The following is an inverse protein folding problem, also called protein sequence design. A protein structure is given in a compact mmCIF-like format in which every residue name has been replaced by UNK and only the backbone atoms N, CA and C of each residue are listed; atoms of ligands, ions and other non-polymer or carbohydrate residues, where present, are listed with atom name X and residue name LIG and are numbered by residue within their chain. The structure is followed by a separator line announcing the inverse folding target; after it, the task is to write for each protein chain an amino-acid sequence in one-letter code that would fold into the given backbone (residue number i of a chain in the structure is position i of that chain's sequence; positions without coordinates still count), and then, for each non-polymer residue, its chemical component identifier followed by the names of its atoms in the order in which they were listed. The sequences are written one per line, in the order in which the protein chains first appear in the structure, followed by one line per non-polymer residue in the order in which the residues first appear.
data_IF_618651274274
#
_entry.id   IF_618651274274
#
_cell.length_a   1.000
_cell.length_b   1.000
_cell.length_c   1.000
_cell.angle_alpha   90.00
_cell.angle_beta   90.00
_cell.angle_gamma   90.00
#
_symmetry.space_group_name_H-M   'P 1'
#
loop_
_entity.id
_entity.type
_entity.pdbx_description
1 polymer ?
#
# COMPACT_ATOMS: atom_id res chain seq x y z
N UNK A 1 12.41 -29.06 -37.97
CA UNK A 1 11.69 -29.46 -37.16
C UNK A 1 12.20 -28.32 -35.86
N UNK A 2 12.05 -27.23 -36.31
CA UNK A 2 12.87 -26.46 -35.18
C UNK A 2 10.86 -25.59 -34.50
N UNK A 3 10.95 -26.25 -33.22
CA UNK A 3 9.50 -25.56 -32.36
C UNK A 3 9.99 -24.28 -31.76
N UNK A 4 10.10 -23.22 -32.50
CA UNK A 4 10.34 -22.00 -31.58
C UNK A 4 8.81 -21.74 -31.17
N UNK A 5 9.04 -21.81 -29.76
CA UNK A 5 7.79 -21.18 -28.63
C UNK A 5 7.48 -19.53 -28.89
N UNK A 6 6.94 -18.88 -29.77
CA UNK A 6 6.80 -17.53 -29.50
C UNK A 6 5.37 -17.80 -29.10
N UNK A 7 5.20 -17.62 -28.39
CA UNK A 7 3.38 -16.80 -27.27
C UNK A 7 3.82 -15.90 -25.91
N UNK A 8 4.86 -15.11 -26.23
CA UNK A 8 4.60 -13.50 -25.66
C UNK A 8 3.34 -13.21 -25.55
N UNK A 9 2.00 -14.06 -24.71
CA UNK A 9 0.86 -13.58 -24.12
C UNK A 9 1.18 -12.33 -22.77
N UNK A 10 1.78 -11.09 -23.50
CA UNK A 10 2.19 -9.94 -22.61
C UNK A 10 0.61 -9.20 -22.88
N UNK A 11 -0.37 -9.95 -21.96
CA UNK A 11 -1.75 -8.98 -22.08
C UNK A 11 -1.73 -7.32 -21.51
N UNK A 12 -0.90 -7.24 -21.66
CA UNK A 12 -0.65 -5.52 -21.82
C UNK A 12 -1.20 -5.29 -22.76
N UNK A 13 -1.89 -3.99 -23.23
CA UNK A 13 -2.03 -3.36 -24.33
C UNK A 13 -0.78 -2.50 -24.56
N UNK A 14 0.26 -3.27 -25.47
CA UNK A 14 1.37 -1.60 -25.65
C UNK A 14 0.91 -0.07 -26.13
N UNK A 15 -0.39 0.28 -26.59
CA UNK A 15 -0.95 1.27 -27.12
C UNK A 15 -2.40 1.76 -26.28
N UNK A 16 -2.28 1.34 -24.71
CA UNK A 16 -2.93 1.55 -23.84
C UNK A 16 -2.92 3.19 -23.77
N UNK A 17 -3.57 4.46 -23.96
CA UNK A 17 -4.11 5.55 -23.32
C UNK A 17 -3.92 5.80 -21.98
N UNK A 18 -3.17 5.85 -21.01
CA UNK A 18 -3.09 5.87 -19.42
C UNK A 18 -4.15 7.44 -18.92
N UNK A 19 -4.20 8.08 -20.34
CA UNK A 19 -4.55 9.68 -20.11
C UNK A 19 -3.94 10.40 -19.45
N UNK A 20 -4.11 11.37 -18.95
CA UNK A 20 -3.18 12.64 -18.31
C UNK A 20 -2.40 12.14 -17.37
N UNK A 21 -0.97 11.97 -17.54
CA UNK A 21 -0.13 11.65 -16.82
C UNK A 21 0.07 12.27 -15.19
N UNK A 22 -0.66 13.56 -15.23
CA UNK A 22 -0.68 14.49 -14.13
C UNK A 22 -1.80 13.77 -13.19
N UNK A 23 -2.63 12.93 -13.76
CA UNK A 23 -3.75 12.01 -12.44
C UNK A 23 -2.84 11.10 -12.18
N UNK A 24 -1.53 10.64 -12.33
CA UNK A 24 -0.76 9.82 -11.89
C UNK A 24 0.85 10.03 -11.37
N UNK A 25 0.65 11.48 -11.17
CA UNK A 25 1.92 12.44 -10.65
C UNK A 25 2.20 12.23 -9.46
N UNK A 26 0.94 11.70 -8.75
CA UNK A 26 1.85 11.22 -7.29
C UNK A 26 2.44 10.19 -6.47
N UNK A 27 1.45 9.06 -8.09
CA UNK A 27 2.08 7.76 -7.83
C UNK A 27 3.81 7.78 -8.43
N UNK A 28 4.34 8.58 -9.11
CA UNK A 28 5.51 8.44 -9.98
C UNK A 28 6.42 9.18 -9.41
N UNK A 29 6.20 10.40 -8.50
CA UNK A 29 7.21 11.17 -7.78
C UNK A 29 7.08 11.44 -6.43
N UNK A 30 7.01 9.71 -5.60
CA UNK A 30 7.30 10.09 -4.25
C UNK A 30 8.88 10.00 -4.23
N UNK A 31 8.84 10.51 -2.98
CA UNK A 31 10.35 10.38 -2.56
C UNK A 31 10.56 8.86 -2.45
N UNK A 32 11.58 8.12 -2.83
CA UNK A 32 12.20 6.79 -3.54
C UNK A 32 13.39 6.89 -3.97
N UNK A 33 14.31 6.43 -3.42
CA UNK A 33 15.99 6.45 -3.80
C UNK A 33 15.87 5.36 -4.65
N UNK A 34 15.23 4.54 -5.02
CA UNK A 34 15.45 3.32 -5.70
C UNK A 34 14.11 3.47 -7.07
N UNK A 35 14.28 3.08 -8.47
CA UNK A 35 14.02 3.85 -9.24
C UNK A 35 12.33 2.30 -9.46
N UNK A 36 13.07 1.37 -9.42
CA UNK A 36 12.50 -0.17 -9.34
C UNK A 36 11.28 -0.02 -8.48
N UNK A 37 11.90 -0.01 -7.34
CA UNK A 37 10.72 0.88 -5.74
C UNK A 37 9.56 1.22 -6.26
N UNK A 38 9.82 2.86 -6.86
CA UNK A 38 8.87 3.55 -7.52
C UNK A 38 8.03 3.58 -8.16
N UNK A 39 8.58 2.21 -9.00
CA UNK A 39 7.47 1.30 -10.59
C UNK A 39 7.03 0.32 -9.43
N UNK A 40 7.49 0.03 -8.51
CA UNK A 40 6.51 -1.22 -7.84
C UNK A 40 5.23 -0.63 -6.60
N UNK A 41 5.92 0.82 -6.56
CA UNK A 41 4.82 1.78 -5.52
C UNK A 41 3.81 2.22 -7.19
N UNK A 42 4.05 2.59 -8.16
CA UNK A 42 2.41 3.01 -8.69
C UNK A 42 2.09 1.83 -9.22
N UNK A 43 2.45 0.56 -9.38
CA UNK A 43 1.60 -0.60 -9.41
C UNK A 43 0.70 -0.56 -8.55
N UNK A 44 1.47 -0.81 -7.33
CA UNK A 44 0.89 -0.95 -6.31
C UNK A 44 -0.38 0.20 -5.79
N UNK A 45 -0.42 1.56 -5.57
CA UNK A 45 -1.26 2.11 -6.07
C UNK A 45 -2.06 2.30 -7.06
N UNK A 46 -2.10 1.56 -8.39
CA UNK A 46 -2.93 1.24 -9.29
C UNK A 46 -3.92 0.01 -8.41
N UNK A 47 -3.54 -0.96 -8.29
CA UNK A 47 -4.20 -2.03 -7.40
C UNK A 47 -5.00 -1.35 -6.16
N UNK A 48 -4.56 -0.44 -5.33
CA UNK A 48 -5.43 0.04 -4.38
C UNK A 48 -6.58 0.88 -4.98
N UNK A 49 -6.16 1.55 -6.02
CA UNK A 49 -7.49 2.43 -6.49
C UNK A 49 -8.51 1.50 -7.23
N UNK A 50 -8.13 0.29 -7.70
CA UNK A 50 -8.90 -0.35 -8.20
C UNK A 50 -9.22 -1.90 -7.35
N UNK A 51 -9.15 -1.34 -5.68
CA UNK A 51 -9.49 -2.51 -4.87
C UNK A 51 -9.06 -3.65 -4.74
N UNK A 52 -7.94 -3.82 -5.32
CA UNK A 52 -7.15 -5.26 -5.44
C UNK A 52 -6.45 -4.77 -4.37
N UNK A 53 -6.38 -4.89 -2.78
CA UNK A 53 -5.75 -4.87 -1.73
C UNK A 53 -4.84 -5.26 -1.66
N UNK A 54 -4.94 -7.25 -1.83
CA UNK A 54 -4.11 -8.12 -1.41
C UNK A 54 -2.56 -7.62 -2.26
N UNK A 55 -3.27 -7.63 -3.77
CA UNK A 55 -1.89 -7.37 -4.44
C UNK A 55 -0.91 -5.77 -4.38
N UNK A 56 -1.96 -5.25 -4.12
CA UNK A 56 -1.53 -3.90 -3.67
C UNK A 56 -0.13 -3.78 -2.74
N UNK A 57 -0.67 -4.65 -1.62
CA UNK A 57 0.25 -5.12 -0.35
C UNK A 57 1.20 -5.65 -0.75
N UNK A 58 1.25 -6.92 -1.78
CA UNK A 58 2.35 -7.16 -2.01
C UNK A 58 3.27 -6.40 -2.95
N UNK A 59 2.87 -5.82 -3.68
CA UNK A 59 3.39 -4.57 -4.35
C UNK A 59 3.99 -3.79 -3.66
N UNK A 60 3.21 -2.92 -2.61
CA UNK A 60 4.10 -2.11 -1.73
C UNK A 60 5.04 -2.48 -0.62
N UNK A 61 4.77 -4.19 -0.35
CA UNK A 61 5.58 -4.95 0.55
C UNK A 61 7.49 -5.15 -0.25
N UNK A 62 7.19 -4.95 -1.58
CA UNK A 62 8.13 -4.91 -2.40
C UNK A 62 8.91 -4.06 -2.63
N UNK A 63 7.95 -2.99 -3.17
CA UNK A 63 8.80 -1.58 -2.54
C UNK A 63 9.75 -1.28 -1.94
N UNK A 64 8.87 -1.49 -0.56
CA UNK A 64 9.63 -1.26 1.05
C UNK A 64 10.88 -2.42 1.03
N UNK A 65 10.79 -3.82 0.42
CA UNK A 65 12.01 -5.03 0.47
C UNK A 65 13.29 -4.13 -0.64
N UNK A 66 12.82 -3.44 -1.41
CA UNK A 66 14.03 -2.60 -2.88
C UNK A 66 14.28 -1.62 -2.30
N UNK A 67 13.57 -1.04 -1.52
CA UNK A 67 13.47 0.76 -0.57
C UNK A 67 12.99 0.91 0.69
N UNK A 68 13.65 0.22 1.92
CA UNK A 68 13.02 0.23 3.23
C UNK A 68 13.47 1.79 3.72
N UNK A 69 13.70 2.23 3.24
CA UNK A 69 13.19 4.10 3.54
C UNK A 69 12.34 4.97 2.62
N UNK A 70 11.18 3.86 1.84
CA UNK A 70 10.61 4.74 1.20
C UNK A 70 9.13 4.47 2.29
N UNK A 71 8.60 5.80 3.19
CA UNK A 71 7.77 6.33 3.73
C UNK A 71 6.45 5.64 3.17
N UNK A 72 6.43 5.68 1.93
CA UNK A 72 5.16 5.88 1.10
C UNK A 72 4.39 4.46 0.74
N UNK A 73 5.48 3.13 0.96
CA UNK A 73 5.56 1.98 0.66
C UNK A 73 4.87 1.27 2.17
N UNK A 74 5.41 1.76 2.95
CA UNK A 74 4.94 1.67 4.60
C UNK A 74 2.94 2.02 4.77
N UNK A 75 3.19 3.51 4.17
CA UNK A 75 1.77 3.87 4.23
C UNK A 75 0.33 3.43 3.67
N UNK A 76 0.85 2.58 2.16
CA UNK A 76 0.26 1.97 1.25
C UNK A 76 0.02 0.64 1.98
N UNK A 77 0.71 -0.38 2.97
CA UNK A 77 0.25 -1.25 3.28
C UNK A 77 -0.53 -0.75 4.60
N UNK A 78 -0.59 0.04 5.17
CA UNK A 78 -1.29 0.59 6.12
C UNK A 78 -2.97 0.80 5.76
N UNK A 79 -2.89 1.80 4.53
CA UNK A 79 -4.07 2.12 4.17
C UNK A 79 -4.61 0.59 3.60
N UNK A 80 -4.14 -0.15 3.12
CA UNK A 80 -5.06 -1.46 2.10
C UNK A 80 -5.44 -2.20 3.55
N UNK A 81 -4.13 -2.53 4.15
CA UNK A 81 -4.56 -3.31 5.68
C UNK A 81 -6.03 -3.05 6.65
N UNK A 82 -6.02 -1.46 6.58
CA UNK A 82 -6.92 -0.99 7.06
C UNK A 82 -8.78 -0.63 6.64
N UNK A 83 -8.10 -0.99 5.26
CA UNK A 83 -9.57 -0.40 4.41
C UNK A 83 -10.49 -1.81 4.48
N UNK A 84 -10.13 -3.46 4.78
CA UNK A 84 -10.91 -4.17 4.39
C UNK A 84 -11.44 -4.37 5.98
N UNK A 85 -12.59 -4.38 5.69
CA UNK A 85 -13.69 -5.31 6.90
C UNK A 85 -13.78 -6.75 6.70
N UNK A 86 -13.93 -7.35 5.80
CA UNK A 86 -13.95 -8.54 5.34
C UNK A 86 -12.81 -9.47 5.44
N UNK A 87 -11.33 -8.84 5.93
CA UNK A 87 -10.52 -9.74 6.27
C UNK A 87 -10.53 -10.88 7.37
N UNK A 88 -9.91 -12.16 7.60
CA UNK A 88 -9.60 -12.92 8.20
C UNK A 88 -8.80 -11.84 9.28
N UNK A 89 -8.90 -12.33 10.52
CA UNK A 89 -8.26 -11.50 11.49
C UNK A 89 -7.20 -12.03 11.72
N UNK A 90 -6.10 -11.24 11.11
CA UNK A 90 -4.42 -11.87 10.94
C UNK A 90 -3.50 -10.74 10.09
N UNK A 91 -3.98 -9.84 9.38
CA UNK A 91 -3.27 -8.94 8.62
C UNK A 91 -2.83 -7.63 9.57
N UNK A 92 -3.05 -7.85 10.64
CA UNK A 92 -2.63 -6.85 11.80
C UNK A 92 -3.85 -5.20 11.36
N UNK A 93 -3.71 -4.22 12.16
CA UNK A 93 -4.43 -3.13 12.22
C UNK A 93 -4.09 -2.23 11.51
N UNK A 94 -2.89 -2.09 10.54
CA UNK A 94 -2.00 -1.16 9.76
C UNK A 94 -1.23 -0.23 10.95
N UNK A 95 -1.33 -0.24 11.85
CA UNK A 95 -0.62 0.38 12.99
C UNK A 95 0.89 0.37 12.58
N UNK A 96 1.47 -0.87 13.22
CA UNK A 96 2.87 -0.76 12.60
C UNK A 96 3.07 -0.28 11.55
N UNK A 97 2.61 -0.41 10.47
CA UNK A 97 3.21 -0.21 8.97
C UNK A 97 3.20 1.68 9.18
N UNK A 98 2.12 2.10 9.35
CA UNK A 98 2.20 3.70 9.75
C UNK A 98 3.18 4.44 10.34
N UNK A 99 3.37 3.55 11.80
CA UNK A 99 4.38 3.80 12.58
C UNK A 99 5.67 3.61 12.07
N UNK A 100 5.96 2.64 11.23
CA UNK A 100 6.97 2.73 10.68
C UNK A 100 7.10 3.91 8.84
N UNK A 101 6.07 4.33 9.00
CA UNK A 101 6.21 5.45 8.05
C UNK A 101 6.48 7.26 8.33
N UNK A 102 6.09 6.75 9.89
CA UNK A 102 6.02 8.58 10.44
C UNK A 102 7.81 8.28 10.84
N UNK A 103 8.72 7.00 11.10
CA UNK A 103 9.85 7.49 11.02
C UNK A 103 10.73 8.13 10.03
N UNK A 104 10.12 7.84 8.89
CA UNK A 104 10.76 7.79 8.05
C UNK A 104 10.32 8.91 7.49
N UNK A 105 9.35 9.62 7.04
CA UNK A 105 8.83 10.88 6.91
C UNK A 105 9.78 11.88 6.73
N UNK A 106 10.43 12.42 7.62
CA UNK A 106 11.20 13.50 7.61
C UNK A 106 12.06 14.65 6.25
N UNK A 107 12.90 13.25 5.73
CA UNK A 107 12.96 13.71 4.30
C UNK A 107 11.72 13.48 3.05
N UNK A 108 10.76 13.33 3.47
CA UNK A 108 9.62 13.24 2.52
C UNK A 108 8.96 14.98 1.71
N UNK A 109 7.84 14.92 0.93
CA UNK A 109 7.53 16.34 0.46
C UNK A 109 6.54 16.58 1.70
N UNK A 110 6.12 17.64 1.38
CA UNK A 110 5.06 18.05 2.46
C UNK A 110 3.70 17.33 2.31
N UNK A 111 3.40 16.90 1.09
CA UNK A 111 1.99 16.04 0.55
C UNK A 111 2.27 15.05 1.24
N UNK A 112 3.24 14.02 1.17
CA UNK A 112 3.83 12.66 1.74
C UNK A 112 3.62 12.59 3.46
N UNK A 113 4.16 13.79 3.62
CA UNK A 113 4.21 13.85 5.72
C UNK A 113 2.74 13.67 5.99
N UNK A 114 2.10 15.00 5.40
CA UNK A 114 0.28 15.05 5.66
C UNK A 114 -0.28 13.92 5.47
N UNK A 115 -0.16 13.12 4.27
CA UNK A 115 -0.91 11.62 4.27
C UNK A 115 -0.49 10.74 5.09
N UNK A 116 1.03 10.63 5.70
CA UNK A 116 1.15 10.39 6.44
C UNK A 116 0.22 10.28 7.65
N UNK A 117 0.42 11.71 8.33
CA UNK A 117 -0.09 12.54 9.76
C UNK A 117 -1.64 11.85 9.47
N UNK A 118 -2.09 12.30 8.36
CA UNK A 118 -3.34 12.30 8.44
C UNK A 118 -4.27 10.52 8.51
N UNK A 119 -3.11 9.38 7.55
CA UNK A 119 -3.48 7.83 8.32
C UNK A 119 -3.35 7.68 9.68
N UNK A 120 -1.99 8.03 10.18
CA UNK A 120 -1.68 7.77 11.64
C UNK A 120 -2.93 7.90 12.54
N UNK A 121 -4.25 9.71 12.46
CA UNK A 121 -4.96 9.68 13.03
C UNK A 121 -5.39 8.38 13.42
N UNK A 122 -6.46 7.91 11.73
CA UNK A 122 -7.19 6.92 11.84
C UNK A 122 -6.26 5.65 12.68
N UNK A 123 -5.24 5.19 12.95
CA UNK A 123 -4.46 4.14 13.10
C UNK A 123 -3.51 4.19 14.42
N UNK A 124 -4.45 5.59 15.40
CA UNK A 124 -3.79 5.68 16.70
C UNK A 124 -3.75 4.52 17.54
N UNK A 125 -2.55 4.38 18.78
CA UNK A 125 -2.83 3.94 19.94
C UNK A 125 -4.23 3.66 20.05
N UNK A 126 -4.88 4.36 20.53
CA UNK A 126 -6.40 4.09 21.25
C UNK A 126 -7.58 3.42 20.20
N UNK A 127 -6.86 3.75 18.65
CA UNK A 127 -7.95 3.21 17.75
C UNK A 127 -8.11 1.38 17.41
N UNK A 128 -6.65 1.39 17.97
CA UNK A 128 -5.94 -0.40 18.38
C UNK A 128 -6.59 -0.90 19.46
N UNK A 129 -6.48 -0.31 20.79
CA UNK A 129 -7.45 -0.85 21.80
C UNK A 129 -8.90 -0.51 21.89
N UNK A 130 -9.47 0.10 21.02
CA UNK A 130 -11.08 0.41 20.83
C UNK A 130 -11.59 -0.99 20.04
N UNK A 131 -10.26 -1.27 19.00
CA UNK A 131 -10.32 -2.54 17.90
C UNK A 131 -10.40 -4.05 18.77
N UNK A 132 -9.27 -3.92 19.49
CA UNK A 132 -9.42 -5.12 20.03
C UNK A 132 -10.31 -4.90 21.43
N UNK A 133 -10.83 -4.30 22.07
CA UNK A 133 -11.74 -4.06 23.18
C UNK A 133 -13.37 -5.01 22.41
N UNK A 134 -13.71 -4.42 21.33
CA UNK A 134 -14.47 -4.66 20.46
C UNK A 134 -15.05 -6.22 20.00
N UNK A 135 -13.56 -6.39 19.08
CA UNK A 135 -13.59 -7.51 18.84
C UNK A 135 -14.02 -8.92 20.07
N UNK A 136 -13.43 -8.31 21.49
CA UNK A 136 -13.00 -8.98 22.61
C UNK A 136 -14.84 -9.58 22.87
N UNK A 137 -15.34 -8.32 23.14
CA UNK A 137 -16.87 -7.89 23.57
C UNK A 137 -17.79 -9.07 22.48
N UNK A 138 -17.63 -8.83 21.20
CA UNK A 138 -18.23 -9.98 20.10
C UNK A 138 -17.89 -11.07 20.28
N UNK A 139 -16.62 -11.79 20.56
CA UNK A 139 -16.22 -12.95 21.05
C UNK A 139 -17.06 -13.60 22.35
N UNK A 140 -17.30 -12.91 23.15
CA UNK A 140 -18.10 -12.94 24.67
C UNK A 140 -19.77 -12.96 24.26
N UNK A 141 -20.07 -12.08 23.59
CA UNK A 141 -21.73 -12.23 23.14
C UNK A 141 -22.54 -13.43 22.13
N UNK A 142 -21.07 -14.28 21.76
CA UNK A 142 -22.06 -15.34 20.76
C UNK A 142 -21.51 -16.93 21.69
N UNK A 143 -21.23 -16.69 23.05
CA UNK A 143 -20.90 -17.89 23.84
C UNK A 143 -21.92 -17.79 24.67
#
# INVERSE_FOLDING_TARGET
MSLLLESKHEFSPYDYDFGDASNYFFATTITCDNEEARKMYALAFGHMLNYNHEEAIACFSKCAELDPTCAMAYWGIAYCVSSNYNWSPGLGSGHDYIQTAITLKDGCSELEKDLIDALAQRHSAEALMQQTQQSSTWVIAQN
#
